data_IF_158126822855
#
_entry.id   IF_158126822855
#
_cell.length_a   1.000
_cell.length_b   1.000
_cell.length_c   1.000
_cell.angle_alpha   90.00
_cell.angle_beta   90.00
_cell.angle_gamma   90.00
#
_symmetry.space_group_name_H-M   'P 1'
#
loop_
_entity.id
_entity.type
_entity.pdbx_description
1 polymer ?
#
# COMPACT_ATOMS: atom_id res chain seq x y z
N UNK A 1 -2.92 -26.34 -71.90
CA UNK A 1 -2.92 -25.25 -71.52
C UNK A 1 -3.01 -25.58 -69.08
N UNK A 2 -2.10 -25.38 -68.81
CA UNK A 2 -2.11 -26.08 -67.13
C UNK A 2 -2.14 -24.50 -66.75
N UNK A 3 -3.07 -24.00 -65.98
CA UNK A 3 -3.32 -23.25 -65.08
C UNK A 3 -2.55 -22.88 -63.69
N UNK A 4 -1.23 -22.28 -63.67
CA UNK A 4 -1.29 -22.25 -62.31
C UNK A 4 -1.73 -21.04 -61.24
N UNK A 5 -2.24 -21.82 -60.35
CA UNK A 5 -3.12 -20.87 -58.89
C UNK A 5 -1.99 -20.61 -58.29
N UNK A 6 -1.55 -19.40 -58.02
CA UNK A 6 -0.53 -18.95 -57.26
C UNK A 6 -1.53 -18.48 -55.76
N UNK A 7 -0.92 -19.11 -54.66
CA UNK A 7 -1.55 -19.15 -53.44
C UNK A 7 -0.30 -18.10 -52.76
N UNK A 8 -0.79 -16.68 -52.83
CA UNK A 8 0.18 -15.72 -52.29
C UNK A 8 -0.14 -15.63 -50.57
N UNK A 9 -0.30 -16.80 -49.89
CA UNK A 9 0.00 -16.66 -47.92
C UNK A 9 0.12 -15.35 -48.05
N UNK A 10 -0.25 -14.30 -47.34
CA UNK A 10 -0.35 -13.23 -46.86
C UNK A 10 -0.25 -13.65 -45.11
N UNK A 11 1.58 -13.91 -44.70
CA UNK A 11 1.82 -13.86 -43.34
C UNK A 11 1.42 -12.81 -42.72
N UNK A 12 0.13 -12.18 -42.47
CA UNK A 12 0.25 -11.06 -41.60
C UNK A 12 0.81 -11.40 -40.44
N UNK A 13 2.23 -11.27 -40.00
CA UNK A 13 3.02 -10.83 -38.77
C UNK A 13 2.36 -9.90 -38.37
N UNK A 14 1.64 -9.86 -37.03
CA UNK A 14 0.83 -9.00 -35.87
C UNK A 14 2.43 -8.29 -35.52
N UNK A 15 2.72 -7.51 -36.01
CA UNK A 15 4.16 -7.12 -35.37
C UNK A 15 2.90 -6.25 -34.06
N UNK A 16 3.01 -6.63 -33.03
CA UNK A 16 2.67 -6.00 -31.80
C UNK A 16 3.68 -4.57 -31.30
N UNK A 17 3.30 -3.83 -31.97
CA UNK A 17 3.94 -2.41 -31.76
C UNK A 17 4.37 -2.45 -30.30
N UNK A 18 4.91 -3.04 -29.85
CA UNK A 18 5.57 -2.63 -28.27
C UNK A 18 5.25 -0.91 -28.01
N UNK A 19 4.22 -0.48 -27.29
CA UNK A 19 4.13 0.93 -27.12
C UNK A 19 4.90 1.69 -26.22
N UNK A 20 6.03 2.28 -27.17
CA UNK A 20 7.25 2.79 -26.79
C UNK A 20 6.67 3.75 -25.73
N UNK A 21 6.84 3.88 -24.24
CA UNK A 21 6.54 4.82 -23.64
C UNK A 21 7.73 5.81 -23.74
N UNK A 22 7.55 7.30 -23.14
CA UNK A 22 8.55 8.53 -23.93
C UNK A 22 8.94 8.55 -22.43
N UNK A 23 8.76 8.38 -21.30
CA UNK A 23 9.48 8.41 -19.80
C UNK A 23 10.67 7.04 -19.99
N UNK A 24 11.54 7.39 -19.63
CA UNK A 24 12.97 7.02 -18.75
C UNK A 24 13.15 6.57 -17.49
N UNK A 25 13.80 5.83 -16.84
CA UNK A 25 14.43 5.76 -16.06
C UNK A 25 14.85 7.07 -14.76
N UNK A 26 15.67 7.86 -15.57
CA UNK A 26 15.91 8.96 -15.11
C UNK A 26 14.71 10.27 -15.22
N UNK A 27 14.03 10.34 -16.03
CA UNK A 27 12.15 10.81 -15.93
C UNK A 27 11.65 10.45 -14.94
N UNK A 28 11.18 9.06 -14.76
CA UNK A 28 10.94 8.64 -13.53
C UNK A 28 11.63 8.91 -12.15
N UNK A 29 12.33 9.05 -12.05
CA UNK A 29 12.98 9.41 -11.17
C UNK A 29 13.12 11.08 -10.44
N UNK A 30 13.41 11.71 -11.71
CA UNK A 30 13.20 13.56 -12.11
C UNK A 30 11.38 13.62 -11.42
N UNK A 31 10.46 13.36 -11.74
CA UNK A 31 9.13 13.04 -11.04
C UNK A 31 8.74 13.09 -9.60
N UNK A 32 9.83 12.42 -8.84
CA UNK A 32 9.69 12.27 -7.69
C UNK A 32 10.95 12.96 -6.62
N UNK A 33 11.53 13.69 -7.84
CA UNK A 33 12.39 15.33 -7.22
C UNK A 33 12.06 16.47 -7.35
N UNK A 34 10.96 16.46 -8.26
CA UNK A 34 10.07 17.53 -8.85
C UNK A 34 8.64 17.41 -7.75
N UNK A 35 8.51 16.80 -7.02
CA UNK A 35 6.99 16.76 -5.98
C UNK A 35 7.60 17.00 -4.82
N UNK A 36 9.02 16.45 -4.26
CA UNK A 36 10.26 17.27 -3.18
C UNK A 36 10.05 18.40 -3.41
N UNK A 37 10.85 19.08 -4.16
CA UNK A 37 10.88 20.28 -4.52
C UNK A 37 10.13 21.12 -4.15
N UNK A 38 8.84 20.73 -4.73
CA UNK A 38 7.56 22.12 -4.79
C UNK A 38 6.98 21.53 -3.47
N UNK A 39 6.49 20.60 -2.54
CA UNK A 39 6.00 20.28 -1.70
C UNK A 39 6.31 19.59 -0.30
N UNK A 40 7.95 19.14 -0.03
CA UNK A 40 8.01 19.07 0.54
C UNK A 40 8.89 20.39 1.73
N UNK A 41 8.52 20.82 2.72
CA UNK A 41 9.02 21.69 3.61
C UNK A 41 10.43 21.05 4.41
N UNK A 42 11.15 21.85 3.97
CA UNK A 42 12.61 21.43 4.49
C UNK A 42 13.56 21.83 5.32
N UNK A 43 12.21 23.04 6.31
CA UNK A 43 12.90 23.21 7.39
C UNK A 43 12.21 21.93 8.65
N UNK A 44 10.83 21.94 7.94
CA UNK A 44 10.22 21.03 9.23
C UNK A 44 10.52 18.99 8.61
N UNK A 45 10.85 18.82 7.20
CA UNK A 45 10.23 18.21 7.06
C UNK A 45 9.06 16.87 7.23
N UNK A 46 8.00 18.18 6.76
CA UNK A 46 6.66 17.45 6.64
C UNK A 46 6.13 17.96 5.20
N UNK A 47 4.90 17.61 4.54
CA UNK A 47 4.48 17.62 3.51
C UNK A 47 3.85 18.98 3.47
N UNK A 48 3.75 19.77 2.26
CA UNK A 48 2.69 21.22 1.92
C UNK A 48 0.88 20.64 2.01
N UNK A 49 0.51 21.14 2.07
CA UNK A 49 -0.94 21.19 1.00
C UNK A 49 -1.32 21.31 -0.27
N UNK A 50 -0.05 22.35 -0.62
CA UNK A 50 -0.74 22.71 -2.34
C UNK A 50 1.17 23.68 -2.44
N UNK A 51 0.93 23.85 -3.53
CA UNK A 51 2.51 24.27 -4.01
C UNK A 51 2.70 25.90 -4.04
N UNK A 52 1.65 26.57 -3.68
CA UNK A 52 2.03 28.26 -3.37
C UNK A 52 2.23 27.98 -2.02
N UNK A 53 2.10 27.24 -0.83
CA UNK A 53 2.59 27.85 0.39
C UNK A 53 4.14 27.70 0.79
N UNK A 54 4.33 28.35 1.36
CA UNK A 54 5.69 28.23 1.90
C UNK A 54 6.56 27.76 2.94
N UNK A 55 5.46 27.91 4.32
CA UNK A 55 5.75 26.82 5.09
C UNK A 55 4.74 25.91 5.31
N UNK A 56 4.70 24.58 5.67
CA UNK A 56 3.90 23.98 6.10
C UNK A 56 3.69 24.15 8.13
N UNK A 57 3.10 24.26 8.55
CA UNK A 57 2.78 24.91 10.31
C UNK A 57 1.54 23.66 10.72
N UNK A 58 0.15 23.41 9.87
CA UNK A 58 -0.45 22.91 10.48
C UNK A 58 -1.24 22.39 9.47
N UNK A 59 -2.61 21.49 9.49
CA UNK A 59 -3.89 20.87 8.90
C UNK A 59 -4.00 22.13 7.60
N UNK A 60 -4.85 23.07 8.59
CA UNK A 60 -4.93 24.20 8.01
C UNK A 60 -4.38 25.44 7.49
N UNK A 61 -3.08 25.14 8.07
CA UNK A 61 -2.05 26.17 7.68
C UNK A 61 -0.95 26.21 7.02
N UNK A 62 -1.08 25.11 6.13
CA UNK A 62 -0.53 24.50 4.60
C UNK A 62 0.55 23.59 5.17
N UNK A 63 0.05 22.75 6.37
CA UNK A 63 0.09 21.26 6.00
C UNK A 63 -0.44 20.22 5.35
N UNK A 64 -0.05 19.87 4.55
CA UNK A 64 -0.93 18.36 4.17
C UNK A 64 -1.59 17.27 5.14
N UNK A 65 -2.59 17.17 5.04
CA UNK A 65 -3.48 16.06 6.01
C UNK A 65 -2.32 14.98 6.63
N UNK A 66 -2.79 14.95 7.77
CA UNK A 66 -1.61 13.75 8.98
C UNK A 66 -1.63 12.05 7.80
N UNK A 67 -2.99 11.88 7.42
CA UNK A 67 -2.69 10.59 7.14
C UNK A 67 -2.30 10.46 5.33
N UNK A 68 -2.53 11.74 4.57
CA UNK A 68 -1.91 11.75 3.51
C UNK A 68 -0.60 11.91 3.79
N UNK A 69 0.60 12.36 4.82
CA UNK A 69 1.73 12.46 5.19
C UNK A 69 2.65 11.04 5.41
N UNK A 70 1.68 10.18 5.86
CA UNK A 70 2.18 8.92 5.68
C UNK A 70 2.19 7.90 4.36
N UNK A 71 1.05 8.54 3.51
CA UNK A 71 1.44 8.10 1.92
C UNK A 71 2.38 8.51 1.64
N UNK A 72 2.74 9.83 1.85
CA UNK A 72 4.29 10.64 1.31
C UNK A 72 5.39 9.67 1.95
N UNK A 73 4.92 9.55 3.22
CA UNK A 73 6.38 8.82 3.78
C UNK A 73 6.79 7.15 3.18
N UNK A 74 5.65 6.67 2.85
CA UNK A 74 5.51 4.97 2.26
C UNK A 74 6.38 5.85 0.89
N UNK A 75 6.42 6.52 -0.25
CA UNK A 75 7.01 7.43 -0.89
C UNK A 75 8.45 7.32 -1.61
N UNK A 76 9.05 7.74 0.01
CA UNK A 76 10.67 8.02 -0.04
C UNK A 76 10.79 6.52 0.49
N UNK A 77 10.14 5.54 0.84
CA UNK A 77 10.42 4.18 1.71
C UNK A 77 10.74 3.36 -0.09
N UNK A 78 9.60 3.69 -1.14
CA UNK A 78 9.67 3.50 -2.39
C UNK A 78 10.78 4.03 -2.76
N UNK A 79 11.39 4.69 -2.72
CA UNK A 79 12.16 5.51 -3.80
C UNK A 79 13.79 5.01 -2.86
N UNK A 80 13.61 4.40 -2.05
CA UNK A 80 14.90 4.02 -0.88
C UNK A 80 15.26 2.22 -1.69
N UNK A 81 14.00 1.64 -1.50
CA UNK A 81 14.21 0.20 -2.38
C UNK A 81 14.56 0.50 -3.69
N UNK A 82 13.72 1.37 -4.46
CA UNK A 82 14.19 0.89 -6.01
C UNK A 82 15.68 1.63 -6.07
N UNK A 83 15.83 2.18 -5.26
CA UNK A 83 17.43 2.62 -5.41
C UNK A 83 18.19 1.33 -4.87
N UNK A 84 17.86 0.92 -4.02
CA UNK A 84 18.68 -0.58 -3.51
C UNK A 84 18.02 -1.59 -4.92
N UNK A 85 17.22 -1.75 -5.58
CA UNK A 85 17.13 -3.07 -6.60
C UNK A 85 17.93 -2.11 -8.10
N UNK A 86 18.00 -0.73 -7.86
CA UNK A 86 19.20 -0.71 -8.70
C UNK A 86 20.61 -0.76 -8.66
N UNK A 87 21.11 -1.28 -7.52
CA UNK A 87 22.17 -1.11 -6.91
C UNK A 87 22.89 0.36 -6.86
N UNK A 88 21.83 1.42 -7.07
CA UNK A 88 22.33 2.77 -6.87
C UNK A 88 22.57 3.51 -5.20
N UNK A 89 23.97 3.32 -5.23
CA UNK A 89 24.49 3.96 -3.55
C UNK A 89 24.11 5.23 -3.36
N UNK A 90 24.40 6.64 -4.15
CA UNK A 90 23.99 7.85 -3.80
C UNK A 90 22.80 7.54 -3.61
N UNK A 91 21.53 7.04 -4.68
CA UNK A 91 20.19 7.42 -4.14
C UNK A 91 19.83 6.54 -2.88
N UNK A 92 20.57 5.57 -2.64
CA UNK A 92 20.14 4.74 -1.48
C UNK A 92 20.75 5.56 -0.03
N UNK A 93 22.02 6.43 0.19
CA UNK A 93 22.18 7.49 0.61
C UNK A 93 21.23 8.66 1.00
N UNK A 94 20.82 8.79 -0.15
CA UNK A 94 20.14 10.17 -0.33
C UNK A 94 18.76 10.08 0.40
N UNK A 95 17.89 8.68 -0.36
CA UNK A 95 16.67 8.63 0.45
C UNK A 95 16.44 7.88 1.52
N UNK A 96 17.51 7.27 2.14
CA UNK A 96 17.54 6.77 3.59
C UNK A 96 18.45 8.35 4.60
N UNK A 97 18.72 9.01 4.15
CA UNK A 97 18.50 10.30 4.81
C UNK A 97 17.44 10.83 4.76
N UNK A 98 16.72 11.53 3.85
CA UNK A 98 15.53 12.17 3.33
C UNK A 98 14.79 11.38 4.20
N UNK A 99 14.50 9.99 4.34
CA UNK A 99 13.52 8.88 5.07
C UNK A 99 13.63 9.60 6.51
N UNK A 100 14.98 9.46 7.17
CA UNK A 100 14.85 9.51 8.76
C UNK A 100 14.53 10.98 9.11
N UNK A 101 14.81 12.05 7.98
CA UNK A 101 14.54 13.61 8.24
C UNK A 101 12.97 13.56 8.16
N UNK A 102 12.55 12.83 7.42
CA UNK A 102 11.00 12.93 7.21
C UNK A 102 9.95 12.32 8.45
N UNK A 103 11.44 10.92 8.66
CA UNK A 103 9.97 10.41 10.09
C UNK A 103 10.46 11.71 11.15
N UNK A 104 11.88 12.15 11.67
CA UNK A 104 11.85 12.79 12.56
C UNK A 104 10.76 14.16 12.58
N UNK A 105 10.90 14.50 11.49
CA UNK A 105 9.72 16.09 11.29
C UNK A 105 8.15 15.46 11.44
N UNK A 106 8.24 14.16 11.02
CA UNK A 106 6.39 13.98 11.24
C UNK A 106 6.25 13.69 12.71
N UNK A 107 7.29 13.12 13.48
CA UNK A 107 7.16 12.57 15.06
C UNK A 107 7.30 14.11 15.75
N UNK A 108 8.10 15.53 15.36
CA UNK A 108 7.82 16.60 16.01
C UNK A 108 6.43 17.03 16.05
N UNK A 109 6.24 16.84 14.62
CA UNK A 109 4.70 17.36 14.06
C UNK A 109 3.86 16.76 15.19
N UNK A 110 3.66 15.96 15.32
CA UNK A 110 2.74 14.96 15.97
C UNK A 110 2.89 14.24 17.33
N UNK A 111 3.60 15.80 18.16
CA UNK A 111 4.06 15.18 19.21
C UNK A 111 4.48 13.58 19.90
N UNK A 112 5.16 13.05 19.34
CA UNK A 112 6.13 12.08 18.90
C UNK A 112 5.30 11.28 19.15
N UNK A 113 4.73 11.07 17.91
CA UNK A 113 2.67 10.09 17.45
C UNK A 113 1.91 10.07 18.83
N UNK A 114 1.81 11.18 19.72
CA UNK A 114 0.96 10.26 20.29
C UNK A 114 -0.52 10.55 20.08
N UNK A 115 -1.18 8.77 19.43
CA UNK A 115 -2.23 8.95 19.36
C UNK A 115 -3.78 9.17 19.96
N UNK A 116 -3.54 9.77 21.13
CA UNK A 116 -4.51 10.50 22.43
C UNK A 116 -4.51 12.13 22.12
N UNK A 117 -3.74 12.35 21.44
CA UNK A 117 -3.63 13.92 20.53
C UNK A 117 -5.38 14.08 19.71
N UNK A 118 -6.02 14.85 20.00
CA UNK A 118 -7.11 15.42 19.87
C UNK A 118 -6.92 17.07 19.04
N UNK A 119 -5.87 17.60 19.21
CA UNK A 119 -6.03 18.73 18.21
C UNK A 119 -6.14 19.00 17.25
N UNK A 120 -7.26 19.69 16.66
CA UNK A 120 -7.79 19.97 15.76
C UNK A 120 -6.77 20.36 14.71
N UNK A 121 -5.90 20.83 14.67
CA UNK A 121 -4.95 21.30 13.54
C UNK A 121 -3.56 20.08 13.51
N UNK A 122 -3.60 19.40 14.60
CA UNK A 122 -2.20 18.54 14.37
C UNK A 122 -2.88 17.06 14.94
N UNK A 123 -3.92 16.46 15.49
CA UNK A 123 -3.99 15.55 16.01
C UNK A 123 -5.23 14.54 15.26
N UNK A 124 -4.73 13.65 15.81
CA UNK A 124 -5.94 12.31 15.18
C UNK A 124 -7.76 13.07 15.09
N UNK A 125 -8.47 12.49 13.92
CA UNK A 125 -9.26 12.69 13.71
C UNK A 125 -10.42 11.34 14.37
N UNK A 126 -9.77 10.78 13.31
CA UNK A 126 -10.42 9.58 13.02
C UNK A 126 -9.47 8.45 13.11
N UNK A 127 -9.68 6.76 12.84
CA UNK A 127 -8.68 5.73 13.11
C UNK A 127 -8.48 5.56 12.38
N UNK A 128 -8.59 5.92 10.79
CA UNK A 128 -7.95 5.43 9.61
C UNK A 128 -6.92 6.29 9.62
N UNK A 129 -6.64 7.65 10.22
CA UNK A 129 -5.66 8.46 10.17
C UNK A 129 -4.54 8.10 10.92
N UNK A 130 -4.27 7.09 12.19
CA UNK A 130 -3.51 6.53 13.15
C UNK A 130 -3.08 4.83 12.35
N UNK A 131 -3.91 4.90 11.49
CA UNK A 131 -4.12 3.12 10.78
C UNK A 131 -3.12 3.31 9.64
N UNK A 132 -3.13 4.05 8.62
CA UNK A 132 -2.16 4.63 7.58
C UNK A 132 -0.51 4.43 8.05
N UNK A 133 -0.60 5.02 9.38
CA UNK A 133 0.88 5.58 9.96
C UNK A 133 0.95 4.08 10.50
N UNK A 134 0.08 3.35 11.09
CA UNK A 134 0.40 2.38 11.27
C UNK A 134 1.01 1.27 10.45
N UNK A 135 0.29 1.66 9.04
CA UNK A 135 1.16 0.60 7.69
C UNK A 135 2.21 1.23 7.37
N UNK A 136 2.44 2.34 7.60
CA UNK A 136 3.91 3.05 7.07
C UNK A 136 5.47 2.85 7.52
N UNK A 137 5.00 2.62 9.55
CA UNK A 137 5.65 2.51 10.35
C UNK A 137 5.98 1.13 10.01
N UNK A 138 5.00 -0.04 10.07
CA UNK A 138 5.37 -1.18 9.54
C UNK A 138 5.94 -1.33 8.24
N UNK A 139 6.22 -0.74 7.40
CA UNK A 139 6.89 -0.91 6.34
C UNK A 139 8.13 -0.30 6.40
N UNK A 140 8.52 0.89 7.10
CA UNK A 140 9.70 1.49 7.50
C UNK A 140 10.58 0.38 8.07
N UNK A 141 10.00 -0.47 9.33
CA UNK A 141 10.60 -1.57 9.96
C UNK A 141 11.32 -2.43 8.97
N UNK A 142 10.26 -2.93 7.97
CA UNK A 142 10.83 -3.94 6.85
C UNK A 142 11.66 -3.61 6.34
N UNK A 143 11.93 -1.94 6.01
CA UNK A 143 12.61 -1.63 5.07
C UNK A 143 14.59 -1.04 5.84
N UNK A 144 14.15 -0.59 7.31
CA UNK A 144 14.98 -0.06 7.68
C UNK A 144 15.64 -0.32 8.98
N UNK A 145 14.84 -1.80 9.17
CA UNK A 145 15.02 -2.47 10.86
C UNK A 145 15.29 -1.85 11.89
N UNK A 146 14.32 -0.86 12.31
CA UNK A 146 14.68 -0.01 13.62
C UNK A 146 13.47 -0.39 14.25
N UNK A 147 14.00 -0.59 15.23
CA UNK A 147 12.75 -1.32 16.42
C UNK A 147 11.93 0.04 16.75
N UNK A 148 12.01 1.04 16.33
CA UNK A 148 11.69 2.62 17.03
C UNK A 148 9.94 2.50 16.02
N UNK A 149 10.10 2.07 14.60
CA UNK A 149 9.26 2.00 13.76
C UNK A 149 8.34 0.55 14.19
N UNK A 150 8.63 -0.13 14.43
CA UNK A 150 7.43 -1.33 14.91
C UNK A 150 6.81 -0.83 16.56
N UNK A 151 7.73 -0.69 16.84
CA UNK A 151 7.24 -0.10 18.36
C UNK A 151 6.41 0.80 18.49
N UNK A 152 6.18 1.67 17.43
CA UNK A 152 4.76 2.52 17.44
C UNK A 152 4.22 2.43 16.79
N UNK A 153 4.21 1.44 15.36
CA UNK A 153 3.59 1.05 14.62
C UNK A 153 2.55 -0.61 15.22
N UNK A 154 2.97 -0.96 16.24
CA UNK A 154 2.50 -1.73 17.28
C UNK A 154 1.47 -0.43 18.52
N UNK A 155 2.14 -0.17 18.78
CA UNK A 155 0.96 1.04 19.78
C UNK A 155 0.27 1.71 19.01
N UNK A 156 0.17 1.85 17.95
CA UNK A 156 -0.70 2.97 17.18
C UNK A 156 -1.73 1.94 16.49
N UNK A 157 -1.87 0.65 16.12
CA UNK A 157 -2.88 -0.86 16.19
C UNK A 157 -2.86 -0.39 17.44
N UNK A 158 -3.14 -1.39 18.31
CA UNK A 158 -3.56 -1.63 19.47
C UNK A 158 -4.29 -0.03 20.13
N UNK A 159 -3.64 0.80 20.08
CA UNK A 159 -4.88 2.05 19.87
C UNK A 159 -5.82 2.15 19.32
N UNK A 160 -5.86 1.83 17.80
CA UNK A 160 -6.60 1.84 17.20
C UNK A 160 -8.09 0.36 17.94
N UNK A 161 -7.31 -0.65 17.90
CA UNK A 161 -8.08 -1.88 18.07
C UNK A 161 -9.01 -1.96 19.69
N UNK A 162 -8.36 -1.07 20.55
CA UNK A 162 -8.42 -0.98 21.69
C UNK A 162 -9.32 0.50 21.80
N UNK A 163 -9.03 1.49 21.06
CA UNK A 163 -9.94 2.84 21.13
C UNK A 163 -9.24 3.73 22.36
N UNK A 164 -10.49 3.41 23.26
CA UNK A 164 -10.51 4.53 24.10
C UNK A 164 -10.91 3.61 25.77
N UNK A 165 -9.91 3.76 26.83
CA UNK A 165 -9.96 2.77 27.66
C UNK A 165 -11.18 2.88 28.77
N UNK A 166 -11.88 3.06 28.23
CA UNK A 166 -13.26 3.63 29.31
C UNK A 166 -14.52 2.94 28.82
N UNK A 167 -14.45 2.43 27.24
CA UNK A 167 -15.19 2.15 26.71
C UNK A 167 -15.48 0.48 26.92
N UNK A 168 -14.77 -0.42 27.91
CA UNK A 168 -14.74 -1.48 27.52
C UNK A 168 -14.03 -2.17 27.06
N UNK A 169 -14.46 -3.43 26.34
CA UNK A 169 -13.86 -3.65 25.24
C UNK A 169 -14.08 -3.41 23.87
N UNK A 170 -14.81 -2.47 23.61
CA UNK A 170 -15.63 -2.02 22.26
C UNK A 170 -14.18 -1.21 21.71
N UNK A 171 -13.73 -0.14 21.76
CA UNK A 171 -12.69 0.69 21.28
C UNK A 171 -13.41 1.25 20.03
N UNK A 172 -12.27 1.20 19.16
CA UNK A 172 -12.99 0.97 17.79
C UNK A 172 -12.94 -0.47 16.76
N UNK A 173 -13.51 -1.32 17.91
CA UNK A 173 -13.70 -2.93 17.23
C UNK A 173 -14.86 -3.25 17.63
N UNK A 174 -15.84 -3.55 17.14
CA UNK A 174 -17.64 -3.70 16.59
C UNK A 174 -17.32 -5.18 17.19
N UNK A 175 -17.67 -5.96 18.41
CA UNK A 175 -17.78 -7.15 18.91
C UNK A 175 -19.12 -7.49 18.27
N UNK A 176 -19.20 -8.27 17.28
CA UNK A 176 -20.29 -9.08 17.15
C UNK A 176 -21.15 -10.39 18.61
N UNK A 177 -20.63 -10.71 19.28
CA UNK A 177 -20.88 -11.29 20.42
C UNK A 177 -21.92 -10.49 21.40
N UNK A 178 -21.15 -9.26 21.87
CA UNK A 178 -22.31 -7.91 21.64
C UNK A 178 -23.25 -7.41 21.78
N UNK A 179 -23.48 -7.27 19.90
CA UNK A 179 -24.66 -7.08 19.37
C UNK A 179 -23.89 -5.57 18.37
N UNK A 180 -22.48 -5.33 18.43
CA UNK A 180 -22.18 -3.99 17.44
C UNK A 180 -21.70 -4.46 16.38
N UNK A 181 -22.05 -5.87 15.70
CA UNK A 181 -22.07 -6.04 14.41
C UNK A 181 -20.94 -6.66 13.70
N UNK A 182 -19.68 -6.57 13.94
CA UNK A 182 -18.77 -6.64 13.56
C UNK A 182 -17.80 -5.55 13.03
N UNK A 183 -16.37 -5.62 12.87
CA UNK A 183 -15.64 -4.91 11.96
C UNK A 183 -14.98 -3.37 12.74
N UNK A 184 -14.44 -2.78 12.25
CA UNK A 184 -13.74 -1.24 13.33
C UNK A 184 -14.14 -0.11 12.29
N UNK A 185 -14.64 0.69 13.54
CA UNK A 185 -15.54 1.76 13.70
C UNK A 185 -14.57 3.03 13.33
N UNK A 186 -15.08 3.99 12.10
CA UNK A 186 -14.01 5.04 11.91
C UNK A 186 -14.04 6.06 12.69
N UNK A 187 -14.53 6.95 13.75
CA UNK A 187 -14.83 8.05 14.42
C UNK A 187 -13.71 7.48 15.89
N UNK A 188 -12.80 8.40 15.71
CA UNK A 188 -11.50 8.77 17.16
C UNK A 188 -12.58 8.84 18.68
N UNK A 189 -12.26 8.06 19.33
CA UNK A 189 -12.79 8.41 20.78
C UNK A 189 -11.27 8.74 21.72
N UNK A 190 -11.69 10.12 22.73
CA UNK A 190 -10.89 9.91 23.80
C UNK A 190 -10.69 9.02 24.73
N UNK A 191 -9.64 8.93 25.45
CA UNK A 191 -9.71 8.13 26.06
C UNK A 191 -10.09 8.63 27.46
N UNK A 192 -10.27 9.66 28.21
CA UNK A 192 -10.51 10.47 29.23
C UNK A 192 -12.22 10.71 29.54
N UNK A 193 -12.95 10.58 27.98
CA UNK A 193 -14.69 10.83 27.70
C UNK A 193 -14.61 10.42 26.85
N UNK A 194 -14.72 8.91 26.59
CA UNK A 194 -14.75 8.34 25.38
C UNK A 194 -16.69 8.62 25.17
N UNK A 195 -16.96 8.57 24.22
CA UNK A 195 -18.31 8.38 23.45
C UNK A 195 -18.81 6.57 23.11
N UNK A 196 -19.41 6.06 23.73
CA UNK A 196 -19.64 4.60 23.33
C UNK A 196 -20.10 4.45 22.05
N UNK A 197 -19.98 3.45 21.06
CA UNK A 197 -19.84 3.21 20.19
C UNK A 197 -21.26 2.87 19.85
N UNK A 198 -21.75 2.53 19.25
CA UNK A 198 -23.41 2.46 18.59
C UNK A 198 -23.47 1.52 17.53
N UNK A 199 -24.29 0.47 17.23
CA UNK A 199 -24.37 -0.83 16.30
C UNK A 199 -24.41 0.63 14.51
N UNK A 200 -25.34 1.26 14.92
CA UNK A 200 -25.12 2.82 13.47
C UNK A 200 -23.81 3.37 13.01
N UNK A 201 -23.26 3.41 14.09
CA UNK A 201 -21.70 4.08 13.80
C UNK A 201 -21.01 4.00 12.96
N UNK A 202 -20.33 4.72 12.12
CA UNK A 202 -19.92 4.49 10.54
C UNK A 202 -18.40 3.64 11.04
N UNK A 203 -18.63 2.41 9.90
CA UNK A 203 -17.65 1.24 9.30
C UNK A 203 -17.13 1.75 8.40
N UNK A 204 -15.99 2.13 7.72
CA UNK A 204 -15.87 2.74 6.68
C UNK A 204 -14.89 1.44 6.05
N UNK A 205 -14.63 1.47 4.74
CA UNK A 205 -13.54 0.55 4.08
C UNK A 205 -12.15 0.74 4.47
N UNK A 206 -12.00 2.35 4.50
CA UNK A 206 -10.58 2.96 4.98
C UNK A 206 -9.99 2.95 5.85
N UNK A 207 -10.65 2.24 6.84
CA UNK A 207 -10.12 1.53 7.84
C UNK A 207 -10.13 0.14 8.21
N UNK A 208 -11.00 -0.53 7.57
CA UNK A 208 -10.86 -2.02 7.86
C UNK A 208 -10.27 -2.53 7.17
N UNK A 209 -9.83 -2.75 5.71
CA UNK A 209 -9.00 -3.29 4.82
C UNK A 209 -7.43 -2.44 5.25
N UNK A 210 -7.41 -1.08 5.64
CA UNK A 210 -5.34 -0.49 6.06
C UNK A 210 -5.98 -1.56 7.68
N UNK A 211 -6.47 -1.88 8.64
CA UNK A 211 -6.10 -2.27 9.38
C UNK A 211 -6.03 -4.02 9.45
N UNK A 212 -6.55 -5.14 8.35
CA UNK A 212 -6.01 -6.03 7.95
C UNK A 212 -4.92 -6.26 7.47
N UNK A 213 -4.15 -5.01 6.47
CA UNK A 213 -2.94 -4.92 5.94
C UNK A 213 -1.94 -4.52 7.39
N UNK A 214 -2.08 -3.90 8.36
CA UNK A 214 -1.38 -3.56 9.21
C UNK A 214 -1.38 -4.90 10.23
N UNK A 215 -2.04 -5.24 10.01
CA UNK A 215 -1.79 -6.62 11.17
C UNK A 215 -1.52 -7.94 10.44
N UNK A 216 -1.43 -8.32 8.81
CA UNK A 216 -0.90 -9.12 8.26
C UNK A 216 0.61 -8.79 8.35
N UNK A 217 1.01 -7.02 8.46
CA UNK A 217 2.43 -6.37 8.45
C UNK A 217 2.96 -6.79 10.01
N UNK A 218 2.38 -6.68 10.87
CA UNK A 218 2.38 -6.74 12.31
C UNK A 218 2.86 -7.94 12.77
N UNK A 219 1.83 -9.04 11.87
CA UNK A 219 2.04 -10.46 12.05
C UNK A 219 3.31 -11.08 11.47
N UNK A 220 4.35 -10.63 10.33
CA UNK A 220 5.21 -11.04 9.93
C UNK A 220 6.27 -10.15 10.58
N UNK A 221 6.09 -9.00 11.01
CA UNK A 221 7.30 -8.59 11.67
C UNK A 221 7.82 -8.41 13.10
N UNK A 222 6.34 -8.80 13.78
CA UNK A 222 6.62 -9.18 15.38
C UNK A 222 7.83 -10.26 15.52
N UNK A 223 8.20 -10.35 16.72
CA UNK A 223 9.89 -11.44 17.46
C UNK A 223 8.27 -12.44 17.77
N UNK A 224 8.73 -13.75 16.97
CA UNK A 224 8.34 -15.16 17.28
C UNK A 224 8.46 -15.32 18.81
N UNK A 225 7.68 -16.58 19.76
CA UNK A 225 7.69 -16.47 20.74
C UNK A 225 7.15 -15.37 22.00
N UNK A 226 6.86 -14.39 21.40
CA UNK A 226 6.56 -13.23 22.48
C UNK A 226 4.99 -13.78 23.48
N UNK A 227 4.96 -13.11 24.85
CA UNK A 227 4.40 -13.63 25.83
C UNK A 227 2.98 -13.07 25.47
N UNK A 228 2.18 -13.18 25.78
CA UNK A 228 0.33 -13.24 25.41
C UNK A 228 0.56 -11.97 26.85
N UNK A 229 0.30 -10.90 26.83
CA UNK A 229 0.39 -9.73 26.93
C UNK A 229 -0.50 -10.05 28.09
N UNK A 230 -0.49 -9.35 29.46
CA UNK A 230 -1.29 -9.23 30.72
C UNK A 230 -2.20 -8.11 30.89
N UNK A 231 -1.96 -7.31 30.49
CA UNK A 231 -2.41 -5.69 30.61
C UNK A 231 -3.63 -5.98 29.48
N UNK A 232 -4.65 -4.81 30.17
CA UNK A 232 -6.05 -4.88 29.72
C UNK A 232 -6.09 -4.52 28.30
N UNK A 233 -4.87 -3.29 28.56
CA UNK A 233 -4.60 -2.97 27.03
C UNK A 233 -3.47 -2.93 27.07
N UNK A 234 -3.34 -3.63 26.48
CA UNK A 234 -1.43 -4.03 25.88
C UNK A 234 -1.40 -3.01 24.62
N UNK A 235 -0.04 -2.25 24.27
CA UNK A 235 0.22 -1.71 23.65
C UNK A 235 1.10 -2.30 22.62
N UNK A 236 1.63 -4.03 22.70
CA UNK A 236 2.13 -5.10 21.98
C UNK A 236 1.23 -6.04 21.81
N UNK A 237 1.11 -6.92 20.60
CA UNK A 237 0.65 -7.87 20.58
C UNK A 237 1.42 -9.44 19.74
N UNK A 238 0.85 -10.52 20.32
CA UNK A 238 1.63 -11.56 20.02
C UNK A 238 1.39 -11.53 18.53
N UNK A 239 2.19 -12.60 17.70
CA UNK A 239 1.86 -12.73 16.12
C UNK A 239 0.85 -13.12 15.61
N UNK A 240 0.51 -14.74 16.29
CA UNK A 240 -0.69 -15.33 16.10
C UNK A 240 -2.14 -13.98 16.23
N UNK A 241 -1.74 -13.22 17.61
CA UNK A 241 -2.94 -12.28 17.40
C UNK A 241 -3.42 -11.38 16.63
N UNK A 242 -2.42 -10.87 15.91
CA UNK A 242 -2.31 -10.35 14.78
C UNK A 242 -2.65 -10.84 13.51
N UNK A 243 -2.29 -11.91 12.97
CA UNK A 243 -2.81 -13.09 12.43
C UNK A 243 -4.22 -13.05 12.46
N UNK A 244 -4.72 -13.49 13.63
CA UNK A 244 -6.89 -13.60 13.85
C UNK A 244 -6.89 -12.03 13.74
N UNK A 245 -6.95 -11.72 14.30
CA UNK A 245 -7.39 -10.12 13.52
C UNK A 245 -7.58 -9.84 12.33
N UNK A 246 -6.25 -10.05 11.67
CA UNK A 246 -6.39 -9.65 10.00
C UNK A 246 -7.31 -10.67 9.82
N UNK A 247 -7.56 -12.15 10.00
CA UNK A 247 -8.71 -13.10 9.35
C UNK A 247 -9.84 -12.29 9.61
N UNK A 248 -9.56 -12.09 10.58
CA UNK A 248 -11.58 -11.53 11.51
C UNK A 248 -12.09 -10.38 10.99
N UNK A 249 -11.37 -9.46 10.78
CA UNK A 249 -11.35 -8.69 10.21
C UNK A 249 -11.79 -8.72 8.56
N UNK A 250 -10.82 -9.21 7.92
CA UNK A 250 -11.53 -9.02 6.51
C UNK A 250 -12.61 -9.82 6.14
N UNK A 251 -12.66 -11.09 6.87
CA UNK A 251 -13.73 -11.99 6.58
C UNK A 251 -15.33 -10.96 6.75
N UNK A 252 -15.29 -10.34 7.72
CA UNK A 252 -16.24 -9.21 7.80
C UNK A 252 -16.65 -7.98 7.01
N UNK A 253 -15.16 -7.85 6.64
CA UNK A 253 -14.77 -6.50 5.51
C UNK A 253 -15.24 -6.89 4.10
N UNK A 254 -14.92 -8.25 3.77
CA UNK A 254 -15.17 -8.68 2.32
C UNK A 254 -16.55 -8.93 2.08
N UNK A 255 -16.94 -9.81 3.18
CA UNK A 255 -18.65 -10.30 3.42
C UNK A 255 -19.67 -8.84 3.24
N UNK A 256 -19.23 -7.74 3.81
CA UNK A 256 -20.54 -6.70 4.58
C UNK A 256 -19.92 -5.73 3.44
N UNK A 257 -18.67 -5.28 2.63
CA UNK A 257 -18.38 -4.21 1.76
C UNK A 257 -17.97 -4.66 0.56
N UNK A 258 -18.09 -5.49 0.19
CA UNK A 258 -17.46 -6.12 -1.22
C UNK A 258 -18.47 -6.48 -1.91
N UNK A 259 -19.02 -6.76 -2.89
CA UNK A 259 -20.07 -6.81 -4.24
C UNK A 259 -19.06 -6.78 -5.45
N UNK A 260 -19.05 -8.43 -6.39
CA UNK A 260 -18.26 -8.57 -7.46
C UNK A 260 -17.04 -7.76 -7.89
N UNK A 261 -16.17 -7.45 -6.60
CA UNK A 261 -14.80 -6.80 -6.88
C UNK A 261 -15.20 -4.95 -6.29
N UNK A 262 -16.17 -4.86 -6.02
CA UNK A 262 -16.27 -3.51 -6.12
C UNK A 262 -16.55 -3.29 -4.41
N UNK A 263 -15.83 -2.24 -4.26
CA UNK A 263 -15.72 -2.00 -2.67
C UNK A 263 -16.98 -0.52 -2.32
N UNK A 264 -17.34 -1.32 -0.82
CA UNK A 264 -18.15 -0.09 -0.53
C UNK A 264 -17.82 1.20 -0.27
N UNK A 265 -17.74 2.22 0.07
CA UNK A 265 -17.33 3.20 1.44
C UNK A 265 -17.22 2.91 2.53
N UNK A 266 -18.50 2.29 3.07
CA UNK A 266 -18.46 1.95 4.42
C UNK A 266 -20.09 1.34 4.92
N UNK A 267 -20.90 1.12 5.99
CA UNK A 267 -21.61 0.82 6.45
C UNK A 267 -22.03 1.94 8.03
N UNK A 268 -23.14 2.32 7.64
CA UNK A 268 -24.18 2.80 9.04
C UNK A 268 -25.00 1.80 9.34
N UNK A 269 -26.22 2.20 9.93
CA UNK A 269 -26.79 0.91 10.48
C UNK A 269 -27.79 0.29 9.55
N UNK A 270 -27.71 0.72 8.36
CA UNK A 270 -28.73 0.08 7.06
C UNK A 270 -27.63 -1.11 5.99
N UNK A 271 -27.49 -0.90 5.00
CA UNK A 271 -26.86 -1.28 4.19
C UNK A 271 -25.54 -1.12 3.61
N UNK A 272 -24.23 -1.00 2.89
CA UNK A 272 -23.18 -0.62 2.50
C UNK A 272 -23.61 0.42 1.32
N UNK A 273 -22.88 1.41 1.46
CA UNK A 273 -22.72 2.77 0.39
C UNK A 273 -21.91 2.33 -0.40
N UNK A 274 -22.29 2.31 -1.63
CA UNK A 274 -21.30 2.33 -3.37
C UNK A 274 -20.89 3.19 -3.75
N UNK A 275 -20.00 3.76 -3.64
CA UNK A 275 -19.21 5.02 -3.50
C UNK A 275 -18.20 4.45 -4.51
N UNK A 276 -17.72 4.59 -5.24
CA UNK A 276 -16.65 3.79 -5.99
C UNK A 276 -15.00 4.67 -6.05
N UNK A 277 -14.48 4.96 -4.60
CA UNK A 277 -13.16 5.37 -4.36
C UNK A 277 -11.94 4.48 -4.51
N UNK A 278 -11.40 4.55 -5.27
CA UNK A 278 -10.02 4.63 -6.06
C UNK A 278 -9.23 3.56 -4.66
N UNK A 279 -8.83 4.19 -3.98
CA UNK A 279 -8.15 3.84 -2.46
C UNK A 279 -8.73 2.45 -1.84
N UNK A 280 -9.97 2.57 -1.84
CA UNK A 280 -11.08 1.63 -1.17
C UNK A 280 -10.20 0.26 -2.02
N UNK A 281 -10.35 0.62 -3.25
CA UNK A 281 -10.11 -0.54 -4.28
C UNK A 281 -8.92 -1.41 -3.95
N UNK A 282 -7.74 0.10 -3.89
CA UNK A 282 -6.32 -0.19 -3.48
C UNK A 282 -6.20 -1.16 -2.29
N UNK A 283 -6.97 -0.58 -1.05
CA UNK A 283 -6.31 -1.31 0.26
C UNK A 283 -7.34 -2.74 0.02
N UNK A 284 -8.10 -2.74 -0.45
CA UNK A 284 -9.12 -4.11 -1.04
C UNK A 284 -8.08 -5.25 -1.53
N UNK A 285 -7.39 -4.90 -2.28
CA UNK A 285 -6.26 -5.57 -3.40
C UNK A 285 -5.21 -6.04 -2.27
N UNK A 286 -4.38 -4.81 -2.00
CA UNK A 286 -3.60 -5.11 -0.47
C UNK A 286 -3.65 -6.05 0.67
N UNK A 287 -4.96 -5.97 1.08
CA UNK A 287 -5.46 -6.47 2.34
C UNK A 287 -5.45 -8.34 1.86
N UNK A 288 -6.12 -7.98 0.46
CA UNK A 288 -6.23 -9.77 -0.39
C UNK A 288 -4.78 -10.30 -0.83
N UNK A 289 -3.77 -9.62 -1.37
CA UNK A 289 -2.52 -10.29 -1.49
C UNK A 289 -1.97 -9.98 -0.15
N UNK A 290 -1.63 -10.08 0.84
CA UNK A 290 -1.07 -9.75 2.02
C UNK A 290 -1.53 -11.27 2.41
N UNK A 291 -3.53 -11.47 2.65
CA UNK A 291 -3.42 -12.80 2.75
C UNK A 291 -3.52 -13.89 1.82
N UNK A 292 -3.37 -13.62 0.64
CA UNK A 292 -2.97 -14.32 -0.12
C UNK A 292 -1.14 -15.14 0.25
N UNK A 293 -0.68 -14.01 0.55
CA UNK A 293 1.35 -14.50 0.97
C UNK A 293 1.22 -15.23 2.00
N UNK A 294 0.49 -14.96 3.23
CA UNK A 294 0.58 -15.60 4.38
C UNK A 294 -0.26 -16.85 4.40
N UNK A 295 -1.19 -17.46 3.88
CA UNK A 295 -1.76 -18.54 3.51
C UNK A 295 -1.54 -19.36 2.65
N UNK A 296 -1.10 -19.02 1.58
CA UNK A 296 -1.36 -19.76 0.22
C UNK A 296 -2.42 -19.96 -0.65
N UNK A 297 -4.16 -19.66 0.04
CA UNK A 297 -5.17 -19.52 -0.04
C UNK A 297 -5.31 -18.93 -1.53
N UNK A 298 -5.34 -19.44 -2.85
CA UNK A 298 -5.68 -18.61 -4.12
C UNK A 298 -7.03 -18.23 -4.17
N UNK A 299 -8.37 -18.28 -3.19
CA UNK A 299 -9.07 -17.77 -2.94
C UNK A 299 -8.83 -15.98 -3.13
N UNK A 300 -8.12 -15.90 -1.95
CA UNK A 300 -7.65 -14.63 -2.11
C UNK A 300 -6.68 -13.39 -3.05
N UNK A 301 -6.22 -14.53 -3.23
CA UNK A 301 -5.44 -13.77 -4.69
C UNK A 301 -6.70 -13.57 -6.09
N UNK A 302 -7.61 -14.24 -6.10
CA UNK A 302 -8.97 -14.22 -7.26
C UNK A 302 -9.44 -12.79 -6.21
N UNK A 303 -10.00 -12.71 -5.18
CA UNK A 303 -10.87 -11.65 -4.40
C UNK A 303 -9.31 -10.06 -5.30
N UNK A 304 -8.26 -10.23 -5.03
CA UNK A 304 -6.88 -9.16 -5.46
C UNK A 304 -7.74 -8.89 -6.74
N UNK A 305 -7.82 -9.66 -7.51
CA UNK A 305 -7.80 -9.71 -9.32
C UNK A 305 -9.27 -8.98 -9.84
N UNK A 306 -10.52 -9.64 -9.24
CA UNK A 306 -11.58 -8.94 -8.65
C UNK A 306 -11.38 -7.34 -8.49
N UNK A 307 -10.86 -7.42 -7.79
CA UNK A 307 -10.73 -5.42 -6.78
C UNK A 307 -10.53 -4.85 -8.05
N UNK A 308 -9.26 -5.62 -8.57
CA UNK A 308 -8.47 -4.69 -10.02
C UNK A 308 -9.12 -4.73 -11.37
N UNK A 309 -9.99 -5.61 -11.94
CA UNK A 309 -10.75 -5.99 -12.78
C UNK A 309 -11.56 -5.07 -12.58
N UNK A 310 -12.54 -4.98 -11.36
CA UNK A 310 -13.22 -3.52 -11.27
C UNK A 310 -13.21 -2.49 -11.71
N UNK A 311 -11.64 -2.04 -10.98
CA UNK A 311 -10.94 -0.82 -11.01
C UNK A 311 -11.17 -0.31 -13.04
N UNK A 312 -10.12 -1.15 -13.50
CA UNK A 312 -10.36 -0.83 -14.95
C UNK A 312 -11.03 -1.70 -15.59
N UNK A 313 -12.04 -2.11 -15.64
CA UNK A 313 -13.06 -2.01 -16.39
C UNK A 313 -14.14 -1.34 -16.38
N UNK A 314 -14.50 -0.57 -14.97
CA UNK A 314 -16.06 -0.11 -14.28
C UNK A 314 -15.53 1.87 -13.83
N UNK A 315 -14.70 1.41 -13.37
CA UNK A 315 -13.99 2.81 -12.80
C UNK A 315 -13.21 3.66 -13.50
N UNK A 316 -12.17 3.07 -14.83
CA UNK A 316 -11.28 3.48 -15.70
C UNK A 316 -11.95 3.98 -16.64
N UNK A 317 -12.00 5.57 -17.32
CA UNK A 317 -11.98 6.00 -18.61
C UNK A 317 -11.09 5.47 -19.44
N UNK A 318 -11.45 5.44 -20.33
CA UNK A 318 -10.03 4.83 -21.71
C UNK A 318 -8.97 3.92 -21.35
N UNK A 319 -8.94 3.21 -19.83
CA UNK A 319 -7.68 2.58 -19.27
C UNK A 319 -7.37 3.40 -18.29
N UNK A 320 -7.56 5.12 -18.10
CA UNK A 320 -6.88 6.02 -17.48
C UNK A 320 -8.06 5.65 -15.94
N UNK A 321 -6.96 6.04 -15.00
CA UNK A 321 -7.64 5.98 -13.22
C UNK A 321 -8.68 6.87 -13.34
N UNK A 322 -9.47 6.94 -12.62
CA UNK A 322 -10.39 8.14 -12.09
C UNK A 322 -9.82 9.03 -11.25
N UNK A 323 -10.12 10.78 -11.37
CA UNK A 323 -9.99 11.34 -10.64
C UNK A 323 -10.96 11.59 -9.32
N UNK A 324 -11.28 11.74 -8.83
CA UNK A 324 -11.98 12.37 -7.68
C UNK A 324 -11.78 13.55 -6.66
N UNK A 325 -13.23 13.95 -7.33
CA UNK A 325 -13.16 15.22 -6.68
C UNK A 325 -13.39 15.92 -5.13
N UNK A 326 -12.34 16.77 -4.59
CA UNK A 326 -12.03 16.94 -3.19
C UNK A 326 -10.42 17.08 -2.96
N UNK A 327 -10.15 17.75 -1.93
CA UNK A 327 -8.84 18.15 -2.06
C UNK A 327 -8.21 16.89 -1.49
N UNK A 328 -8.83 16.01 -0.61
CA UNK A 328 -7.39 14.99 -0.14
C UNK A 328 -7.64 13.51 -0.86
N UNK A 329 -9.08 13.36 -1.88
CA UNK A 329 -9.08 12.61 -2.80
C UNK A 329 -7.73 12.42 -3.37
N UNK A 330 -7.09 13.43 -4.03
CA UNK A 330 -5.73 13.71 -5.13
C UNK A 330 -4.82 12.44 -4.54
N UNK A 331 -4.80 11.72 -3.43
CA UNK A 331 -4.02 10.57 -3.24
C UNK A 331 -4.41 9.42 -3.62
N UNK A 332 -5.34 8.93 -3.37
CA UNK A 332 -6.05 8.13 -3.81
C UNK A 332 -5.41 6.91 -4.99
N UNK A 333 -4.96 7.87 -6.30
CA UNK A 333 -3.80 7.36 -7.12
C UNK A 333 -2.64 6.13 -6.59
N UNK A 334 -2.12 7.22 -5.63
CA UNK A 334 -0.43 7.05 -4.91
C UNK A 334 -1.25 5.18 -4.13
N UNK A 335 -2.10 5.64 -3.62
CA UNK A 335 -2.58 4.61 -2.82
C UNK A 335 -2.80 3.08 -3.51
N UNK A 336 -3.59 3.03 -4.14
CA UNK A 336 -3.48 2.60 -5.48
C UNK A 336 -2.56 1.81 -6.29
N UNK A 337 -1.66 2.65 -6.16
CA UNK A 337 -0.47 2.36 -7.04
C UNK A 337 0.30 1.16 -5.93
N UNK A 338 0.27 1.82 -5.08
CA UNK A 338 1.24 0.80 -3.85
C UNK A 338 0.64 -0.86 -4.07
N UNK A 339 -0.58 -0.84 -3.90
CA UNK A 339 -1.19 -2.27 -3.84
C UNK A 339 -1.17 -2.61 -5.02
N UNK A 340 -1.48 -2.17 -6.24
CA UNK A 340 -0.92 -2.89 -7.59
C UNK A 340 0.33 -3.18 -7.78
N UNK A 341 1.27 -2.59 -6.89
CA UNK A 341 2.57 -2.96 -6.94
C UNK A 341 2.73 -4.16 -6.83
N UNK A 342 1.91 -4.74 -5.10
CA UNK A 342 1.91 -6.11 -5.06
C UNK A 342 1.46 -7.08 -4.99
N UNK A 343 -0.07 -6.80 -6.44
CA UNK A 343 -0.81 -7.53 -6.77
C UNK A 343 0.18 -8.10 -8.29
N UNK A 344 0.98 -6.98 -9.16
CA UNK A 344 1.66 -7.45 -10.16
C UNK A 344 3.18 -8.02 -10.03
N UNK A 345 3.47 -7.54 -8.57
CA UNK A 345 5.31 -7.95 -8.82
C UNK A 345 5.34 -9.15 -7.56
N UNK A 346 4.41 -8.91 -6.55
CA UNK A 346 4.57 -9.90 -5.40
C UNK A 346 3.66 -11.11 -5.83
N UNK A 347 2.52 -10.54 -6.59
CA UNK A 347 2.04 -11.76 -6.49
C UNK A 347 1.71 -12.21 -7.68
N UNK A 348 2.62 -11.65 -8.75
CA UNK A 348 3.30 -12.25 -10.30
C UNK A 348 1.95 -11.84 -11.02
N UNK A 349 1.24 -11.16 -10.88
CA UNK A 349 -0.19 -10.67 -11.63
C UNK A 349 0.27 -9.76 -12.85
N UNK A 350 1.41 -10.11 -13.61
CA UNK A 350 1.87 -8.73 -14.72
C UNK A 350 1.06 -8.98 -15.77
N UNK A 351 0.05 -9.10 -16.10
CA UNK A 351 -1.23 -8.66 -17.19
C UNK A 351 -2.00 -7.41 -16.63
N UNK A 352 -1.60 -6.77 -15.67
CA UNK A 352 -1.75 -5.39 -15.31
C UNK A 352 -0.75 -4.56 -15.41
N UNK A 353 0.23 -4.82 -15.49
CA UNK A 353 1.81 -3.80 -15.67
C UNK A 353 1.13 -2.39 -16.92
N UNK A 354 0.79 -3.13 -17.61
CA UNK A 354 0.25 -2.20 -19.06
C UNK A 354 -0.39 -1.26 -19.13
N UNK A 355 -1.56 -1.56 -18.12
CA UNK A 355 -2.50 -0.80 -17.67
C UNK A 355 -1.51 0.38 -16.73
N UNK A 356 -1.26 0.32 -15.57
CA UNK A 356 0.24 1.02 -15.00
C UNK A 356 0.73 1.77 -15.68
N UNK A 357 1.46 1.55 -16.37
CA UNK A 357 2.60 1.84 -17.56
C UNK A 357 1.60 3.11 -18.61
N UNK A 358 0.29 2.89 -19.02
CA UNK A 358 -0.62 3.40 -19.40
C UNK A 358 -0.59 4.81 -18.98
N UNK A 359 -0.97 4.70 -17.33
CA UNK A 359 -1.67 5.70 -16.70
C UNK A 359 -0.34 6.60 -16.79
N UNK A 360 1.24 5.71 -16.10
CA UNK A 360 2.02 6.83 -16.64
C UNK A 360 2.79 7.59 -17.42
N UNK A 361 2.27 6.91 -18.76
CA UNK A 361 2.51 7.71 -19.72
C UNK A 361 1.40 9.02 -20.02
N UNK A 362 0.21 8.86 -19.83
CA UNK A 362 -0.96 10.00 -19.66
C UNK A 362 -0.71 11.22 -18.78
N UNK A 363 -0.21 10.03 -17.32
CA UNK A 363 0.12 11.43 -16.28
C UNK A 363 1.39 12.45 -16.82
N UNK A 364 2.34 11.97 -17.67
CA UNK A 364 3.51 12.42 -17.95
C UNK A 364 3.64 13.59 -19.62
N UNK A 365 2.38 12.86 -20.37
CA UNK A 365 2.10 13.61 -21.29
C UNK A 365 1.71 14.75 -20.96
N UNK A 366 0.70 15.03 -19.96
CA UNK A 366 -0.42 16.21 -19.55
C UNK A 366 0.17 16.51 -18.18
N UNK A 367 1.43 16.44 -17.77
CA UNK A 367 2.36 17.44 -16.72
C UNK A 367 2.28 18.66 -17.17
N UNK A 368 2.28 19.76 -16.22
CA UNK A 368 2.95 20.62 -16.02
C UNK A 368 4.59 20.68 -16.57
N UNK A 369 4.94 21.26 -17.85
CA UNK A 369 6.66 20.85 -18.35
C UNK A 369 7.16 21.50 -17.36
N UNK A 370 6.74 23.04 -17.01
CA UNK A 370 8.00 23.65 -16.19
C UNK A 370 8.25 23.08 -14.45
N UNK A 371 7.18 22.71 -13.99
CA UNK A 371 7.21 22.04 -12.57
C UNK A 371 7.79 20.82 -12.70
N UNK A 372 7.34 19.66 -13.29
CA UNK A 372 7.49 19.01 -13.84
C UNK A 372 6.60 17.40 -12.52
N UNK A 373 5.64 18.12 -12.67
CA UNK A 373 4.05 17.97 -11.87
C UNK A 373 2.91 17.46 -12.88
N UNK A 374 1.80 16.62 -12.57
CA UNK A 374 0.71 16.49 -12.86
C UNK A 374 0.08 16.51 -12.10
N UNK A 375 -1.51 17.29 -12.15
CA UNK A 375 -2.58 17.15 -11.24
C UNK A 375 -2.98 15.69 -11.57
N UNK A 376 -3.92 15.51 -10.67
CA UNK A 376 -4.63 13.95 -10.29
C UNK A 376 -5.53 13.35 -11.19
N UNK A 377 -6.34 14.38 -12.32
CA UNK A 377 -7.04 14.17 -13.42
C UNK A 377 -5.62 13.77 -14.61
N UNK A 378 -5.59 12.47 -14.77
CA UNK A 378 -4.73 12.04 -16.21
C UNK A 378 -5.01 12.75 -17.55
N UNK A 379 -6.48 13.02 -17.43
CA UNK A 379 -7.06 13.34 -18.98
C UNK A 379 -6.85 14.70 -18.95
N UNK A 380 -6.20 15.38 -18.12
CA UNK A 380 -6.04 17.33 -18.25
C UNK A 380 -4.84 18.02 -18.61
N UNK A 381 -4.58 18.07 -18.99
CA UNK A 381 -3.29 19.25 -18.72
C UNK A 381 -3.35 20.08 -17.75
N UNK A 382 -2.25 19.96 -17.16
CA UNK A 382 -1.77 20.37 -16.22
C UNK A 382 -0.89 21.92 -16.18
N UNK A 383 -1.98 22.99 -15.79
CA UNK A 383 -1.42 24.31 -15.74
C UNK A 383 -0.39 24.91 -15.27
N UNK A 384 0.68 25.34 -16.19
CA UNK A 384 1.79 25.73 -15.28
C UNK A 384 1.93 27.03 -14.16
N UNK A 385 0.66 27.73 -14.42
CA UNK A 385 0.39 28.70 -13.29
C UNK A 385 -0.72 28.44 -12.49
N UNK A 386 -1.45 27.49 -12.26
CA UNK A 386 -2.25 26.82 -11.45
C UNK A 386 -1.49 26.65 -10.10
N UNK A 387 -2.11 27.00 -9.03
CA UNK A 387 -2.32 26.20 -7.56
C UNK A 387 -2.25 24.43 -7.65
N UNK A 388 -1.00 23.53 -7.38
CA UNK A 388 -1.61 22.28 -7.45
C UNK A 388 -1.70 22.02 -5.71
N UNK A 389 -2.20 20.86 -5.57
CA UNK A 389 -2.46 20.45 -4.15
C UNK A 389 -1.58 19.29 -4.22
N UNK A 390 -1.15 18.93 -2.84
CA UNK A 390 0.17 18.01 -2.80
C UNK A 390 -0.54 16.38 -3.19
N UNK A 391 -1.72 16.17 -2.65
CA UNK A 391 -2.40 15.15 -3.27
C UNK A 391 -2.27 14.62 -4.19
N UNK A 392 -3.17 15.44 -5.04
CA UNK A 392 -3.53 15.71 -7.00
C UNK A 392 -2.28 14.99 -7.30
N UNK A 393 -0.69 15.54 -6.87
CA UNK A 393 0.31 15.85 -7.67
C UNK A 393 1.24 14.47 -6.83
N UNK A 394 0.72 13.41 -6.08
CA UNK A 394 1.17 12.25 -5.62
C UNK A 394 1.32 11.31 -6.79
N UNK A 395 0.04 11.49 -7.18
CA UNK A 395 -0.45 9.84 -8.36
C UNK A 395 0.81 9.52 -9.13
N UNK A 396 1.46 10.46 -10.13
CA UNK A 396 1.98 10.41 -11.13
C UNK A 396 3.53 9.59 -10.18
N UNK A 397 4.18 10.60 -9.36
CA UNK A 397 5.47 10.17 -9.05
C UNK A 397 5.32 8.94 -8.09
N UNK A 398 4.07 8.51 -7.62
CA UNK A 398 4.31 6.93 -7.00
C UNK A 398 3.91 6.18 -7.49
N UNK A 399 3.11 6.55 -9.07
CA UNK A 399 3.31 5.10 -9.95
C UNK A 399 4.38 5.08 -10.54
N UNK A 400 5.04 6.18 -11.18
CA UNK A 400 6.70 6.00 -11.33
C UNK A 400 7.88 5.24 -10.62
N UNK A 401 7.40 5.68 -9.35
CA UNK A 401 8.69 4.97 -8.50
C UNK A 401 8.18 3.58 -8.48
N UNK A 402 6.93 3.03 -8.67
CA UNK A 402 6.68 1.48 -8.23
C UNK A 402 6.75 0.42 -9.58
N UNK A 403 6.44 0.86 -10.71
CA UNK A 403 6.52 0.48 -11.99
C UNK A 403 7.48 1.17 -12.86
N UNK A 404 8.84 0.41 -13.07
CA UNK A 404 9.86 1.03 -13.86
C UNK A 404 9.76 1.03 -14.88
N UNK A 405 10.61 1.66 -16.19
CA UNK A 405 10.44 1.90 -17.34
C UNK A 405 10.98 0.70 -18.09
N UNK A 406 11.80 -0.07 -17.62
CA UNK A 406 12.75 -1.14 -17.74
C UNK A 406 12.08 -2.69 -17.43
N UNK A 407 11.85 -3.97 -17.89
CA UNK A 407 11.56 -4.98 -17.81
C UNK A 407 12.71 -5.35 -17.33
N UNK A 408 13.66 -4.93 -17.30
CA UNK A 408 14.98 -5.60 -16.29
C UNK A 408 15.27 -5.35 -15.00
N UNK A 409 14.41 -3.88 -14.72
CA UNK A 409 14.22 -3.54 -13.32
C UNK A 409 13.58 -3.99 -12.55
N UNK A 410 12.72 -5.10 -12.65
CA UNK A 410 11.78 -5.24 -12.30
C UNK A 410 11.94 -6.28 -10.87
N UNK A 411 12.78 -6.30 -10.23
CA UNK A 411 13.00 -6.85 -8.85
C UNK A 411 12.47 -5.15 -7.96
N UNK A 412 11.88 -4.59 -7.06
CA UNK A 412 12.06 -4.60 -5.97
C UNK A 412 12.07 -5.76 -5.39
N UNK A 413 13.11 -6.62 -5.35
CA UNK A 413 13.61 -7.85 -4.48
C UNK A 413 13.17 -7.22 -2.98
N UNK A 414 12.19 -7.63 -2.62
CA UNK A 414 12.07 -7.90 -1.29
C UNK A 414 13.38 -7.42 -0.24
N UNK A 415 13.67 -6.54 0.28
CA UNK A 415 14.47 -6.02 0.93
C UNK A 415 15.32 -7.60 1.71
N UNK A 416 16.46 -8.44 1.61
CA UNK A 416 17.14 -9.41 2.36
C UNK A 416 16.05 -9.19 3.52
N UNK A 417 15.26 -10.33 4.04
CA UNK A 417 15.15 -10.31 5.13
C UNK A 417 15.99 -10.25 6.44
N UNK A 418 16.40 -9.68 7.16
CA UNK A 418 17.45 -9.77 8.55
C UNK A 418 17.96 -11.44 8.53
N UNK A 419 18.89 -12.24 7.83
CA UNK A 419 18.79 -13.37 8.05
C UNK A 419 17.59 -14.01 9.23
N UNK A 420 16.74 -14.70 8.10
CA UNK A 420 16.27 -15.72 8.68
C UNK A 420 17.34 -16.59 8.45
N UNK A 421 17.30 -17.61 9.75
CA UNK A 421 18.15 -18.25 10.17
C UNK A 421 18.09 -19.49 8.62
N UNK A 422 18.87 -20.01 8.22
CA UNK A 422 19.14 -20.73 6.85
C UNK A 422 18.67 -22.47 7.03
N UNK A 423 18.12 -22.55 8.10
CA UNK A 423 17.46 -23.56 8.27
C UNK A 423 16.36 -24.06 8.20
N UNK A 424 15.53 -23.28 8.10
CA UNK A 424 13.69 -23.27 7.56
C UNK A 424 13.19 -23.21 6.41
N UNK A 425 14.11 -23.33 5.28
CA UNK A 425 13.38 -23.47 3.98
C UNK A 425 12.89 -24.36 3.29
N UNK A 426 11.36 -24.60 3.16
CA UNK A 426 11.19 -25.72 1.92
C UNK A 426 11.59 -25.71 0.51
N UNK A 427 11.23 -26.76 -0.61
CA UNK A 427 11.78 -26.79 -1.47
C UNK A 427 10.18 -27.11 -1.91
N UNK A 428 10.19 -25.98 -3.33
CA UNK A 428 9.00 -26.45 -4.21
C UNK A 428 9.33 -26.32 -5.22
N UNK A 429 8.44 -26.52 -6.31
CA UNK A 429 8.11 -26.93 -7.66
C UNK A 429 7.72 -25.85 -7.90
N UNK A 430 8.19 -24.92 -9.76
CA UNK A 430 7.64 -23.86 -10.11
C UNK A 430 6.37 -23.36 -10.14
N UNK A 431 5.27 -24.62 -9.68
CA UNK A 431 3.92 -24.52 -9.51
C UNK A 431 3.31 -23.75 -8.15
N UNK A 432 4.34 -23.56 -7.29
CA UNK A 432 3.95 -23.65 -6.07
C UNK A 432 4.52 -24.90 -5.29
N UNK A 433 4.46 -26.07 -5.69
CA UNK A 433 3.86 -27.21 -4.84
C UNK A 433 5.07 -27.52 -3.81
N UNK A 434 4.97 -27.53 -2.27
CA UNK A 434 5.88 -28.07 -1.41
C UNK A 434 6.29 -29.88 -1.77
N UNK A 435 7.32 -29.65 -2.40
CA UNK A 435 8.43 -31.14 -2.57
C UNK A 435 8.89 -31.46 -1.45
N UNK A 436 9.28 -30.70 -0.25
CA UNK A 436 10.08 -31.38 0.61
C UNK A 436 9.89 -30.14 1.76
N UNK A 437 9.04 -30.31 2.88
CA UNK A 437 9.18 -29.51 3.94
C UNK A 437 10.66 -28.66 4.96
N UNK A 438 10.49 -27.60 5.55
CA UNK A 438 11.17 -27.47 5.90
C UNK A 438 12.20 -28.58 7.12
N UNK A 439 13.67 -28.53 7.33
CA UNK A 439 13.99 -29.45 8.37
C UNK A 439 14.51 -30.77 7.79
N UNK A 440 14.69 -30.84 6.19
CA UNK A 440 15.10 -32.41 6.45
C UNK A 440 16.47 -32.00 5.09
N UNK A 441 17.00 -32.05 5.95
CA UNK A 441 18.72 -31.70 4.86
C UNK A 441 19.20 -33.00 4.01
N UNK A 442 18.29 -34.08 3.28
CA UNK A 442 18.41 -35.01 2.75
C UNK A 442 18.00 -35.51 1.74
N UNK A 443 16.89 -35.00 1.26
CA UNK A 443 16.42 -34.86 0.66
C UNK A 443 16.48 -34.69 -0.75
N UNK A 444 17.58 -33.32 -1.42
CA UNK A 444 18.30 -33.08 -2.88
C UNK A 444 18.73 -34.29 -3.21
N UNK A 445 19.09 -35.24 -3.10
CA UNK A 445 19.53 -36.85 -3.81
C UNK A 445 17.89 -37.85 -4.17
N UNK A 446 17.04 -37.84 -3.56
CA UNK A 446 15.70 -37.30 -3.65
C UNK A 446 14.93 -37.43 -4.56
N UNK A 447 14.88 -35.97 -5.25
CA UNK A 447 14.07 -35.18 -6.02
C UNK A 447 14.07 -35.78 -7.20
N UNK A 448 13.10 -35.83 -8.49
CA UNK A 448 13.19 -36.30 -9.60
C UNK A 448 14.04 -35.17 -10.49
N UNK A 449 14.51 -34.78 -11.79
CA UNK A 449 15.29 -34.16 -12.12
C UNK A 449 14.58 -33.18 -12.73
N UNK A 450 14.94 -31.86 -12.10
CA UNK A 450 14.33 -30.68 -12.67
C UNK A 450 14.69 -29.20 -12.40
N UNK A 451 13.27 -28.13 -12.07
CA UNK A 451 13.54 -26.70 -11.80
C UNK A 451 12.80 -26.67 -10.68
N UNK A 452 13.29 -26.33 -9.36
CA UNK A 452 12.41 -26.21 -8.13
C UNK A 452 13.60 -24.72 -7.61
N UNK A 453 12.30 -24.41 -6.49
CA UNK A 453 12.51 -23.02 -5.50
C UNK A 453 12.74 -23.42 -4.51
N UNK A 454 13.96 -23.11 -4.34
CA UNK A 454 14.09 -22.82 -2.07
C UNK A 454 14.67 -21.51 -1.43
N UNK A 455 14.11 -20.94 -1.10
CA UNK A 455 14.25 -19.62 -0.43
C UNK A 455 14.58 -18.50 -1.34
N UNK A 456 13.75 -18.53 -2.24
CA UNK A 456 13.74 -17.21 -3.15
C UNK A 456 14.27 -17.97 -4.25
N UNK A 457 15.57 -18.62 -4.19
CA UNK A 457 16.88 -19.32 -5.60
C UNK A 457 16.17 -20.79 -5.99
N UNK A 458 15.98 -20.49 -7.47
CA UNK A 458 15.77 -21.73 -8.56
C UNK A 458 17.02 -22.76 -8.38
N UNK A 459 17.02 -23.85 -7.57
CA UNK A 459 17.27 -25.24 -7.67
C UNK A 459 17.27 -25.60 -8.90
N UNK A 460 18.47 -26.22 -9.76
CA UNK A 460 18.40 -27.57 -10.87
C UNK A 460 18.91 -28.43 -10.22
N UNK A 461 17.84 -30.04 -10.19
CA UNK A 461 18.28 -31.38 -9.86
C UNK A 461 18.77 -32.11 -11.24
N UNK A 462 19.47 -32.45 -11.35
CA UNK A 462 20.24 -32.61 -12.44
C UNK A 462 19.99 -34.96 -12.12
#
# INVERSE_FOLDING_TARGET
MKRFILILTCICGALFARAQYTFTDSVQWQTYEDFNRIFLDTKKYIYRDHSARVNAVDRWNGAAAIWCQAIFYDMVQNAYRRAVAQGDKTRQDKYKALHRRIYLGEKAQYVNFNFDDCNTNTGWFVYDDIMWWTVALARAYETFSSREYLTYSERSFCRVWYGSARVGDDGSYADPARGLGGGMFWEWQPIDKPKPHQKGDFRSACINFPTVIAACLLHRNVPEGRAVPTAARPTQQTKEWYLEKAREIYAWADKTLVQDGRVADGIHGGGPEFKDHLYNQGTYIGASCLRYQLTGDVSYLNKAKQGANYVFSKMCRGGILPYETGVEQGVYAAIFAQYMHTLVYECGQTQYLGMMRRNMQWAWDHRDQVRGISCGNFLQDTQADSQIDSYSASGMPAIMLLFPADDNASALEAVPEASRDAAQVGIYTLDGRCVAPCGTPRLCGQLASGLYVTGGRKLLVR
#
